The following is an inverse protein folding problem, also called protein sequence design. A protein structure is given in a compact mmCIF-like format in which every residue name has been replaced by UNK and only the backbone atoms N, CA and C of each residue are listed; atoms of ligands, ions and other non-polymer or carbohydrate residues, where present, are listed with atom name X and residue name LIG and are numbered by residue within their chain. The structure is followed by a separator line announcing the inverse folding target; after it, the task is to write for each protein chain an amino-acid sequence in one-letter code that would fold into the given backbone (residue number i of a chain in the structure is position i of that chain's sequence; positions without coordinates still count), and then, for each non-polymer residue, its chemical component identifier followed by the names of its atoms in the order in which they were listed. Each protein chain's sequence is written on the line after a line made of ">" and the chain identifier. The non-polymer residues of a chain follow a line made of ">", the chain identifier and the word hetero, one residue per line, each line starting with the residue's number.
data_IF_725017827469
#
_entry.id   IF_725017827469
#
_cell.length_a   1.000
_cell.length_b   1.000
_cell.length_c   1.000
_cell.angle_alpha   90.00
_cell.angle_beta   90.00
_cell.angle_gamma   90.00
#
_symmetry.space_group_name_H-M   'P 1'
#
loop_
_entity.id
_entity.type
_entity.pdbx_description
1 polymer ?
#
# COMPACT_ATOMS: atom_id res chain seq x y z
N UNK A 1 13.27 -14.79 8.59
CA UNK A 1 13.22 -14.23 6.85
C UNK A 1 11.80 -13.99 6.56
N UNK A 2 11.42 -12.76 6.38
CA UNK A 2 9.62 -12.58 6.44
C UNK A 2 9.37 -13.45 4.79
N UNK A 3 8.88 -14.42 5.10
CA UNK A 3 8.07 -14.42 3.64
C UNK A 3 7.04 -13.55 3.32
N UNK A 4 7.48 -13.37 2.13
CA UNK A 4 7.10 -12.52 1.08
C UNK A 4 5.12 -13.06 0.75
N UNK A 5 4.02 -12.67 1.49
CA UNK A 5 2.95 -13.31 0.85
C UNK A 5 2.90 -13.24 -0.56
N UNK A 6 2.63 -14.52 -1.55
CA UNK A 6 2.44 -14.33 -2.51
C UNK A 6 0.89 -15.49 -2.40
N UNK A 7 0.08 -13.98 -2.63
CA UNK A 7 -1.30 -15.14 -3.37
C UNK A 7 -1.71 -14.58 -4.70
N UNK A 8 -2.59 -15.83 -5.49
CA UNK A 8 -2.43 -15.58 -6.59
C UNK A 8 -3.53 -15.17 -6.66
N UNK A 9 -4.68 -14.79 -7.90
CA UNK A 9 -5.87 -13.62 -8.18
C UNK A 9 -6.67 -15.05 -7.46
N UNK A 10 -6.97 -15.88 -6.87
CA UNK A 10 -8.14 -17.11 -6.45
C UNK A 10 -7.87 -16.66 -5.05
N UNK A 11 -6.67 -16.66 -4.18
CA UNK A 11 -6.89 -16.75 -3.14
C UNK A 11 -7.07 -15.61 -2.81
N UNK A 12 -6.76 -14.17 -3.12
CA UNK A 12 -7.01 -12.68 -3.11
C UNK A 12 -8.80 -12.24 -2.89
N UNK A 13 -9.31 -12.89 -3.61
CA UNK A 13 -11.05 -12.96 -3.97
C UNK A 13 -11.57 -13.59 -2.66
N UNK A 14 -11.12 -14.75 -2.59
CA UNK A 14 -11.59 -15.88 -1.55
C UNK A 14 -11.28 -14.97 -0.26
N UNK A 15 -10.15 -13.94 0.05
CA UNK A 15 -9.72 -13.64 1.70
C UNK A 15 -11.17 -12.99 2.02
N UNK A 16 -11.51 -11.83 0.27
CA UNK A 16 -12.74 -10.69 0.73
C UNK A 16 -13.79 -11.39 1.09
N UNK A 17 -14.42 -12.43 0.19
CA UNK A 17 -15.63 -12.63 -0.08
C UNK A 17 -16.57 -12.64 1.02
N UNK A 18 -16.00 -13.43 2.61
CA UNK A 18 -16.43 -13.28 3.47
C UNK A 18 -16.69 -12.11 4.21
N UNK A 19 -16.56 -10.98 3.65
CA UNK A 19 -16.87 -9.60 4.17
C UNK A 19 -17.27 -8.68 3.14
N UNK A 20 -17.46 -8.53 2.12
CA UNK A 20 -17.86 -8.16 0.88
C UNK A 20 -19.21 -8.51 0.18
N UNK A 21 -19.71 -7.72 -0.33
CA UNK A 21 -21.28 -8.22 -0.85
C UNK A 21 -20.55 -8.86 -2.85
N UNK A 22 -21.39 -9.06 -3.44
CA UNK A 22 -20.87 -9.69 -4.54
C UNK A 22 -20.75 -8.44 -5.41
N UNK A 23 -21.98 -7.38 -5.49
CA UNK A 23 -21.74 -5.93 -6.44
C UNK A 23 -20.01 -5.34 -6.26
N UNK A 24 -19.88 -5.25 -4.36
CA UNK A 24 -18.39 -4.97 -4.25
C UNK A 24 -17.17 -5.46 -5.07
N UNK A 25 -17.46 -7.32 -4.46
CA UNK A 25 -16.27 -7.78 -4.88
C UNK A 25 -15.75 -7.08 -6.37
N UNK A 26 -17.43 -7.35 -7.32
CA UNK A 26 -16.95 -6.58 -8.66
C UNK A 26 -15.88 -5.57 -8.71
N UNK A 27 -16.20 -4.18 -8.01
CA UNK A 27 -15.72 -3.26 -7.79
C UNK A 27 -14.09 -3.54 -7.57
N UNK A 28 -13.95 -4.32 -6.73
CA UNK A 28 -12.36 -4.76 -6.45
C UNK A 28 -12.22 -5.58 -7.72
N UNK A 29 -12.72 -6.64 -8.28
CA UNK A 29 -12.42 -6.99 -9.44
C UNK A 29 -11.72 -6.08 -10.69
N UNK A 30 -12.37 -5.38 -10.41
CA UNK A 30 -12.18 -4.14 -12.05
C UNK A 30 -11.03 -3.51 -11.47
N UNK A 31 -10.89 -2.88 -10.19
CA UNK A 31 -9.56 -2.28 -9.43
C UNK A 31 -8.28 -3.01 -9.78
N UNK A 32 -8.62 -4.63 -9.36
CA UNK A 32 -7.84 -5.39 -9.88
C UNK A 32 -7.22 -5.78 -11.03
N UNK A 33 -8.18 -5.10 -11.60
CA UNK A 33 -7.72 -5.66 -13.62
C UNK A 33 -6.94 -4.44 -14.11
N UNK A 34 -7.78 -3.34 -13.79
CA UNK A 34 -7.27 -1.89 -13.81
C UNK A 34 -5.94 -1.88 -13.72
N UNK A 35 -5.15 -2.08 -12.15
CA UNK A 35 -4.18 -2.00 -11.48
C UNK A 35 -2.86 -3.11 -12.69
N UNK A 36 -3.70 -4.18 -12.49
CA UNK A 36 -2.60 -4.93 -13.30
C UNK A 36 -2.30 -4.67 -14.80
N UNK A 37 -3.14 -3.98 -15.73
CA UNK A 37 -3.29 -3.79 -16.76
C UNK A 37 -2.40 -2.28 -16.72
N UNK A 38 -1.98 -1.49 -15.93
CA UNK A 38 -1.71 -0.08 -15.88
C UNK A 38 -0.40 -0.32 -15.42
N UNK A 39 0.35 -1.87 -14.47
CA UNK A 39 1.90 -1.60 -14.22
C UNK A 39 1.60 -3.18 -15.04
N UNK A 40 1.53 -3.43 -16.57
CA UNK A 40 1.70 -4.61 -17.44
C UNK A 40 3.24 -4.73 -17.75
N UNK A 41 3.71 -3.56 -18.38
CA UNK A 41 5.45 -3.56 -18.27
C UNK A 41 6.26 -3.11 -17.37
N UNK A 42 6.22 -3.05 -15.75
CA UNK A 42 6.81 -2.78 -15.48
C UNK A 42 7.20 -3.96 -14.31
N UNK A 43 8.61 -3.36 -13.59
CA UNK A 43 8.86 -4.89 -12.77
C UNK A 43 9.25 -4.47 -11.71
N UNK A 44 9.40 -4.75 -10.38
CA UNK A 44 10.01 -4.51 -9.12
C UNK A 44 12.14 -4.69 -8.78
N UNK A 45 12.79 -4.32 -8.53
CA UNK A 45 14.12 -4.17 -8.26
C UNK A 45 14.02 -6.08 -7.53
N UNK A 46 13.36 -6.79 -6.68
CA UNK A 46 13.14 -7.75 -6.53
C UNK A 46 13.27 -8.99 -7.33
N UNK A 47 13.72 -10.20 -7.11
CA UNK A 47 13.71 -11.37 -7.53
C UNK A 47 12.64 -12.19 -6.71
N UNK A 48 11.89 -13.30 -7.66
CA UNK A 48 11.06 -14.65 -7.24
C UNK A 48 12.79 -15.61 -6.98
N UNK A 49 11.85 -16.59 -6.34
CA UNK A 49 12.55 -17.54 -6.36
C UNK A 49 13.32 -18.44 -7.25
N UNK A 50 13.30 -18.13 -8.59
CA UNK A 50 13.66 -18.56 -10.15
C UNK A 50 14.58 -17.46 -10.54
N UNK A 51 14.73 -16.44 -10.01
CA UNK A 51 16.12 -15.43 -10.04
C UNK A 51 15.51 -14.61 -11.07
N UNK A 52 13.39 -14.46 -11.12
CA UNK A 52 13.30 -13.85 -12.32
C UNK A 52 12.68 -12.02 -11.39
N UNK A 53 12.64 -11.14 -12.25
CA UNK A 53 12.06 -9.88 -11.95
C UNK A 53 10.72 -10.49 -11.44
N UNK A 54 10.00 -9.95 -10.03
CA UNK A 54 8.79 -9.62 -9.66
C UNK A 54 8.02 -8.51 -10.33
N UNK A 55 7.16 -8.79 -11.28
CA UNK A 55 6.37 -7.79 -11.55
C UNK A 55 5.82 -6.29 -10.55
N UNK A 56 5.74 -5.14 -11.18
CA UNK A 56 5.14 -4.30 -10.10
C UNK A 56 3.76 -4.61 -9.21
N UNK A 57 2.82 -5.11 -10.30
CA UNK A 57 1.59 -5.18 -9.77
C UNK A 57 1.35 -6.21 -8.43
N UNK A 58 2.73 -7.28 -8.61
CA UNK A 58 2.13 -8.01 -7.04
C UNK A 58 2.89 -7.06 -6.14
N UNK A 59 3.47 -6.09 -6.10
CA UNK A 59 3.57 -4.81 -4.94
C UNK A 59 2.00 -4.76 -4.26
N UNK A 60 1.47 -3.60 -5.48
CA UNK A 60 0.02 -3.10 -5.22
C UNK A 60 -0.91 -4.27 -4.42
N UNK A 61 -0.94 -5.61 -5.75
CA UNK A 61 -1.41 -6.79 -4.94
C UNK A 61 -1.24 -6.93 -2.95
N UNK A 62 0.05 -7.13 -2.94
CA UNK A 62 0.66 -7.27 -1.63
C UNK A 62 -0.05 -6.14 -0.99
N UNK A 63 0.18 -5.10 -0.82
CA UNK A 63 -0.39 -3.82 -0.16
C UNK A 63 -1.67 -3.65 0.04
N UNK A 64 -2.52 -4.41 -1.03
CA UNK A 64 -4.26 -4.62 -0.91
C UNK A 64 -4.17 -5.79 0.04
N UNK A 65 -3.41 -6.95 -0.06
CA UNK A 65 -3.38 -7.66 1.19
C UNK A 65 -2.95 -7.31 3.03
N UNK A 66 -2.52 -6.45 2.79
CA UNK A 66 -1.88 -5.73 4.23
C UNK A 66 -2.83 -5.06 4.17
N UNK A 67 -3.41 -4.18 3.89
CA UNK A 67 -4.86 -3.69 4.64
C UNK A 67 -5.68 -4.91 5.17
N UNK A 68 -5.58 -6.20 4.46
CA UNK A 68 -6.74 -7.10 5.22
C UNK A 68 -6.17 -8.01 5.94
N UNK A 69 -4.85 -8.53 6.23
CA UNK A 69 -4.08 -8.68 7.37
C UNK A 69 -3.56 -8.31 8.32
N UNK A 70 -3.16 -7.02 7.87
CA UNK A 70 -2.06 -6.65 9.03
C UNK A 70 -2.79 -5.24 9.55
N UNK A 71 -3.62 -4.69 8.70
CA UNK A 71 -4.19 -3.90 9.28
C UNK A 71 -5.77 -4.38 9.88
N UNK A 72 -6.31 -5.48 9.10
CA UNK A 72 -7.47 -6.14 9.33
C UNK A 72 -9.00 -5.57 9.32
N UNK A 73 -8.50 -4.12 8.62
CA UNK A 73 -9.50 -3.68 8.34
C UNK A 73 -10.44 -3.62 6.53
N UNK A 74 -11.56 -4.20 6.01
CA UNK A 74 -11.85 -4.60 5.37
C UNK A 74 -13.00 -3.55 4.65
N UNK A 75 -12.82 -1.98 4.34
CA UNK A 75 -13.16 -1.24 3.60
C UNK A 75 -13.25 -1.37 2.13
N UNK A 76 -14.18 -1.68 1.45
CA UNK A 76 -13.90 -1.50 0.05
C UNK A 76 -12.62 -0.27 -0.91
N UNK A 77 -13.00 0.71 -0.42
CA UNK A 77 -12.61 1.35 -0.79
C UNK A 77 -11.43 1.90 -0.25
N UNK A 78 -10.81 1.30 0.94
CA UNK A 78 -9.43 0.92 1.06
C UNK A 78 -8.35 0.11 0.37
N UNK A 79 -9.37 -0.97 0.06
CA UNK A 79 -9.19 -2.11 -0.79
C UNK A 79 -8.05 -2.02 -2.17
N UNK A 80 -9.81 -0.83 -2.44
CA UNK A 80 -9.39 -0.69 -3.92
C UNK A 80 -8.25 0.29 -4.01
N UNK A 81 -8.11 1.75 -2.86
CA UNK A 81 -7.17 2.51 -3.04
C UNK A 81 -5.93 1.76 -2.86
N UNK A 82 -5.93 0.81 -1.78
CA UNK A 82 -4.36 0.20 -2.16
C UNK A 82 -4.01 -0.74 -3.49
N UNK A 83 -5.08 -1.09 -4.64
CA UNK A 83 -4.70 -1.44 -5.60
C UNK A 83 -4.12 -0.87 -6.77
N UNK A 84 -4.87 0.84 -6.45
CA UNK A 84 -4.28 1.52 -7.60
C UNK A 84 -3.39 2.54 -6.92
N UNK A 85 -2.55 2.64 -5.74
CA UNK A 85 -2.27 3.59 -5.16
C UNK A 85 -0.81 4.42 -5.52
N UNK A 86 -0.53 3.75 -6.50
CA UNK A 86 0.70 4.23 -7.59
C UNK A 86 0.23 4.39 -8.65
N UNK A 87 -0.96 3.97 -9.24
CA UNK A 87 -1.36 4.47 -10.42
C UNK A 87 -1.12 6.04 -11.23
N UNK A 88 -1.65 6.82 -10.58
CA UNK A 88 -1.58 7.52 -10.75
C UNK A 88 0.47 8.44 -11.01
N UNK A 89 0.90 8.12 -10.61
CA UNK A 89 2.43 8.09 -10.39
C UNK A 89 2.87 7.04 -11.38
N UNK A 90 2.50 5.71 -11.66
CA UNK A 90 3.85 5.16 -12.44
C UNK A 90 2.73 4.66 -13.56
N UNK A 91 1.77 5.34 -13.69
CA UNK A 91 1.49 4.76 -15.11
C UNK A 91 0.73 5.95 -15.81
N UNK A 92 0.61 5.61 -17.24
CA UNK A 92 0.18 6.41 -17.95
C UNK A 92 -1.47 6.37 -18.48
N UNK A 93 -2.03 4.96 -18.20
CA UNK A 93 -3.50 4.76 -18.27
C UNK A 93 -4.46 4.22 -17.26
N UNK A 94 -3.63 4.94 -15.98
CA UNK A 94 -4.54 5.51 -14.53
C UNK A 94 -4.95 6.93 -14.33
N UNK A 95 -6.02 7.72 -14.63
CA UNK A 95 -5.97 9.05 -14.43
C UNK A 95 -6.49 9.25 -13.19
N UNK A 96 -6.38 10.74 -12.53
CA UNK A 96 -7.81 11.14 -11.51
C UNK A 96 -8.85 10.92 -12.12
N UNK A 97 -9.57 11.33 -13.49
CA UNK A 97 -10.82 11.33 -13.96
C UNK A 97 -11.13 9.72 -14.13
N UNK A 98 -10.39 9.27 -14.24
CA UNK A 98 -10.94 7.36 -14.96
C UNK A 98 -10.89 6.52 -13.44
N UNK A 99 -10.21 7.34 -12.58
CA UNK A 99 -10.55 6.75 -11.19
C UNK A 99 -11.60 7.14 -10.17
N UNK A 100 -11.49 8.25 -10.48
CA UNK A 100 -12.99 9.08 -10.05
C UNK A 100 -14.20 8.71 -10.41
N UNK A 101 -13.84 8.24 -11.44
CA UNK A 101 -15.38 7.41 -12.62
C UNK A 101 -15.69 6.24 -12.57
N UNK A 102 -14.81 5.36 -12.22
CA UNK A 102 -14.74 3.55 -11.86
C UNK A 102 -14.81 3.50 -10.49
N UNK A 103 -14.34 4.62 -9.56
CA UNK A 103 -14.43 3.77 -7.80
C UNK A 103 -15.13 5.10 -7.04
N UNK A 104 -15.34 6.24 -7.58
CA UNK A 104 -16.07 6.91 -7.38
C UNK A 104 -15.28 8.24 -6.10
N UNK A 105 -15.73 9.19 -5.89
CA UNK A 105 -15.22 10.55 -5.69
C UNK A 105 -13.61 10.12 -4.08
N UNK A 106 -14.46 9.25 -2.83
CA UNK A 106 -13.25 8.53 -1.97
C UNK A 106 -12.28 8.04 -2.51
N UNK A 107 -12.24 7.06 -3.28
CA UNK A 107 -11.32 6.55 -3.68
C UNK A 107 -9.92 7.31 -4.41
N UNK A 108 -10.79 7.95 -5.10
CA UNK A 108 -9.87 9.25 -5.81
C UNK A 108 -9.04 10.02 -5.35
N UNK A 109 -9.76 10.25 -4.38
CA UNK A 109 -9.33 11.81 -3.14
C UNK A 109 -8.26 11.00 -2.12
N UNK A 110 -8.30 9.63 -1.64
CA UNK A 110 -7.42 8.43 -1.00
C UNK A 110 -6.26 8.26 -2.20
N UNK A 111 -6.37 8.08 -3.01
CA UNK A 111 -5.17 7.74 -4.36
C UNK A 111 -4.60 9.33 -4.96
N UNK A 112 -5.51 10.24 -4.62
CA UNK A 112 -4.51 11.53 -5.08
C UNK A 112 -4.13 12.16 -4.40
N UNK A 113 -4.01 11.62 -3.04
CA UNK A 113 -3.45 11.86 -1.31
C UNK A 113 -2.00 11.41 -1.20
N UNK A 114 -2.08 9.87 -1.94
CA UNK A 114 -0.93 9.00 -1.70
C UNK A 114 -0.28 9.43 -3.12
N UNK A 115 -0.69 10.11 -4.12
CA UNK A 115 0.01 10.18 -5.60
C UNK A 115 1.79 11.38 -5.23
N UNK A 116 2.58 11.42 -5.30
CA UNK A 116 3.35 12.62 -5.04
C UNK A 116 3.91 13.48 -6.29
N UNK A 117 2.86 13.09 -6.91
CA UNK A 117 2.71 14.07 -8.47
C UNK A 117 1.69 15.14 -8.17
N UNK A 118 2.58 16.47 -8.18
CA UNK A 118 3.87 16.79 -8.28
C UNK A 118 4.67 16.56 -6.64
N UNK A 119 5.75 16.33 -7.24
CA UNK A 119 6.37 15.91 -6.16
C UNK A 119 6.85 16.48 -4.62
N UNK A 120 6.97 17.90 -5.15
CA UNK A 120 7.13 19.05 -4.53
C UNK A 120 5.71 19.17 -3.45
N UNK A 121 6.08 19.44 -2.24
CA UNK A 121 4.79 20.01 -0.87
C UNK A 121 4.53 18.56 -1.29
N UNK A 122 5.10 17.22 -1.47
CA UNK A 122 3.99 15.78 -1.40
C UNK A 122 3.81 15.38 0.41
N UNK A 123 4.73 15.95 1.01
CA UNK A 123 4.73 15.69 2.51
C UNK A 123 3.83 16.36 3.09
N UNK A 124 4.10 18.05 2.80
CA UNK A 124 3.08 18.67 3.67
C UNK A 124 1.69 18.46 3.22
N UNK A 125 1.62 18.59 1.43
CA UNK A 125 -0.30 18.06 1.57
C UNK A 125 -0.75 17.25 2.02
N UNK A 126 0.56 15.65 2.81
CA UNK A 126 0.13 14.63 2.80
C UNK A 126 0.06 14.75 4.73
N UNK A 127 0.58 15.73 5.36
CA UNK A 127 0.24 16.38 6.74
C UNK A 127 -1.34 16.69 6.97
N UNK A 128 -1.40 17.46 5.68
CA UNK A 128 -2.66 18.29 5.95
C UNK A 128 -3.91 17.08 5.56
N UNK A 129 -3.75 16.11 5.02
CA UNK A 129 -5.07 15.31 4.50
C UNK A 129 -5.23 14.69 6.23
N UNK A 130 -6.98 14.67 6.36
CA UNK A 130 -7.64 14.42 7.54
C UNK A 130 -8.44 13.39 7.46
N UNK A 131 -8.44 12.29 5.74
CA UNK A 131 -8.85 11.23 5.95
C UNK A 131 -7.80 9.84 6.14
N UNK A 132 -7.70 9.22 7.49
CA UNK A 132 -7.11 8.48 7.67
C UNK A 132 -6.92 7.25 7.20
N UNK A 133 -7.61 6.99 5.99
CA UNK A 133 -7.50 5.75 5.04
C UNK A 133 -6.28 5.80 4.26
N UNK A 134 -6.24 7.14 3.97
CA UNK A 134 -5.20 7.63 3.12
C UNK A 134 -3.43 7.05 3.91
N UNK A 135 -3.40 7.09 4.99
CA UNK A 135 -2.72 6.78 6.24
C UNK A 135 -2.42 5.67 6.12
N UNK A 136 -3.57 4.41 6.44
CA UNK A 136 -3.77 2.89 6.12
C UNK A 136 -3.06 2.66 5.34
N UNK A 137 -3.11 2.90 3.54
CA UNK A 137 -2.65 2.77 2.43
C UNK A 137 -1.10 2.96 2.40
N UNK A 138 -0.92 3.75 3.10
CA UNK A 138 0.16 4.56 2.87
C UNK A 138 1.17 3.57 3.90
N UNK A 139 0.42 3.31 5.29
CA UNK A 139 1.64 2.20 6.24
C UNK A 139 1.71 1.06 5.48
N UNK A 140 0.81 0.36 4.83
CA UNK A 140 0.42 -0.81 4.05
C UNK A 140 1.38 -1.08 2.78
N UNK A 141 1.61 0.35 2.17
CA UNK A 141 2.75 0.34 1.03
C UNK A 141 4.00 0.38 1.76
N UNK A 142 4.08 0.78 2.78
CA UNK A 142 5.60 1.01 3.56
C UNK A 142 5.88 -0.48 4.37
N UNK A 143 5.24 -0.89 4.67
CA UNK A 143 4.95 -2.12 5.45
C UNK A 143 5.58 -3.27 4.34
N UNK A 144 5.11 -3.35 2.97
CA UNK A 144 5.35 -4.16 1.81
C UNK A 144 6.61 -3.87 1.12
N UNK A 145 7.30 -2.78 1.72
CA UNK A 145 8.61 -1.49 0.99
C UNK A 145 9.25 -2.76 1.89
N UNK A 146 9.71 -2.63 3.48
CA UNK A 146 10.29 -3.00 4.09
C UNK A 146 10.20 -4.55 4.25
N UNK A 147 9.47 -5.36 4.33
CA UNK A 147 9.26 -6.69 4.06
C UNK A 147 10.68 -7.50 2.82
N UNK A 148 10.62 -6.43 1.55
CA UNK A 148 10.89 -6.98 0.44
C UNK A 148 12.73 -6.47 0.31
N UNK A 149 13.07 -5.48 1.49
CA UNK A 149 14.62 -5.03 1.65
C UNK A 149 15.32 -5.89 1.92
N UNK A 150 15.06 -7.70 2.25
CA UNK A 150 15.99 -8.03 2.18
C UNK A 150 16.82 -8.67 1.06
N UNK A 151 16.63 -8.73 0.01
CA UNK A 151 17.22 -8.38 -1.25
C UNK A 151 17.79 -7.67 -1.92
N UNK A 152 17.91 -6.30 -0.97
CA UNK A 152 18.40 -5.08 -1.80
C UNK A 152 20.14 -4.85 -1.19
N UNK A 153 20.81 -4.25 -1.65
CA UNK A 153 21.91 -3.22 -1.21
C UNK A 153 21.92 -2.99 -0.05
N UNK A 154 22.97 -3.20 1.18
CA UNK A 154 22.65 -2.65 2.23
C UNK A 154 22.52 -1.16 2.34
N UNK A 155 23.26 -0.93 1.61
CA UNK A 155 22.81 1.06 1.52
C UNK A 155 21.64 1.44 1.12
N UNK A 156 21.20 0.57 0.48
CA UNK A 156 19.44 0.70 -0.03
C UNK A 156 18.91 0.36 0.88
N UNK A 157 18.93 -0.42 2.15
CA UNK A 157 18.27 -0.64 2.89
C UNK A 157 18.28 0.60 4.21
N UNK A 158 19.33 0.85 4.20
CA UNK A 158 19.43 1.95 5.41
C UNK A 158 19.08 3.13 5.14
N UNK A 159 19.06 3.52 3.62
CA UNK A 159 18.30 4.61 3.49
C UNK A 159 16.99 4.74 3.28
N UNK A 160 15.98 3.19 3.03
CA UNK A 160 14.92 3.33 3.08
C UNK A 160 14.65 3.00 4.27
N UNK A 161 15.14 2.63 5.49
CA UNK A 161 15.06 2.39 6.95
C UNK A 161 15.08 4.12 7.74
N UNK A 162 16.19 4.43 7.39
CA UNK A 162 16.42 6.16 7.65
C UNK A 162 15.13 6.63 7.14
N UNK A 163 14.95 6.45 6.02
CA UNK A 163 13.69 7.73 5.73
C UNK A 163 12.39 7.04 6.10
N UNK A 164 12.40 5.90 6.54
CA UNK A 164 10.71 5.32 7.01
C UNK A 164 10.66 6.44 8.55
N UNK A 165 11.80 6.45 9.33
CA UNK A 165 11.82 6.68 10.61
C UNK A 165 11.61 8.53 10.59
N UNK A 166 12.38 8.63 9.91
CA UNK A 166 12.41 10.46 9.20
C UNK A 166 11.15 11.33 8.69
N UNK A 167 10.45 10.35 8.09
CA UNK A 167 9.56 10.82 7.25
C UNK A 167 8.40 10.19 7.72
N UNK A 168 7.88 9.52 7.90
CA UNK A 168 6.58 8.47 7.94
C UNK A 168 6.49 8.03 9.40
N UNK A 169 6.92 8.17 10.31
CA UNK A 169 6.61 7.64 11.97
C UNK A 169 5.78 8.66 12.23
N UNK A 170 5.81 10.01 12.29
CA UNK A 170 4.51 11.15 12.74
C UNK A 170 3.07 11.27 11.89
N UNK A 171 3.59 10.81 10.50
CA UNK A 171 2.52 10.25 9.49
C UNK A 171 1.55 9.32 10.14
N UNK A 172 2.36 7.86 10.92
CA UNK A 172 2.02 6.70 11.02
C UNK A 172 1.17 7.09 12.49
N UNK A 173 1.48 7.87 13.52
CA UNK A 173 1.12 8.11 14.50
C UNK A 173 -0.28 9.50 14.63
N UNK A 174 -0.03 9.94 13.69
CA UNK A 174 -1.35 10.93 13.31
C UNK A 174 -2.61 9.74 12.59
N UNK A 175 -1.70 8.91 11.85
CA UNK A 175 -2.93 8.14 11.42
C UNK A 175 -3.64 7.33 12.47
N UNK A 176 -3.12 7.12 13.57
CA UNK A 176 -3.77 6.40 15.01
C UNK A 176 -4.93 7.55 15.60
N UNK A 177 -4.58 8.91 15.61
CA UNK A 177 -5.23 9.87 15.98
C UNK A 177 -6.53 10.17 15.36
N UNK A 178 -6.52 10.33 13.67
CA UNK A 178 -7.32 10.28 12.96
C UNK A 178 -8.41 9.40 12.72
N UNK A 179 -7.95 7.97 13.16
CA UNK A 179 -8.39 6.86 12.90
C UNK A 179 -9.91 6.94 13.70
N UNK A 180 -10.81 6.43 13.30
CA UNK A 180 -12.56 6.46 14.52
C UNK A 180 -11.59 5.26 15.23
N UNK A 181 -12.37 5.39 16.70
CA UNK A 181 -12.27 4.64 17.57
C UNK A 181 -12.47 3.11 17.43
N UNK A 182 -13.13 2.43 16.28
CA UNK A 182 -13.11 0.90 16.16
C UNK A 182 -12.45 0.52 15.50
N UNK A 183 -11.57 0.89 14.77
CA UNK A 183 -10.05 0.78 13.90
C UNK A 183 -8.78 1.08 14.75
N UNK A 184 -9.24 2.12 15.93
CA UNK A 184 -7.64 2.64 16.32
C UNK A 184 -6.85 1.66 16.70
N UNK A 185 -6.90 0.66 17.63
CA UNK A 185 -6.05 -0.82 17.72
C UNK A 185 -5.85 -1.28 16.74
N UNK A 186 -6.25 -1.54 15.64
CA UNK A 186 -5.75 -2.25 14.51
C UNK A 186 -4.61 -1.30 13.72
N UNK A 187 -5.15 0.39 13.66
CA UNK A 187 -3.78 1.36 13.23
C UNK A 187 -2.62 0.88 13.88
N UNK A 188 -2.58 1.08 15.32
CA UNK A 188 -1.77 0.90 16.54
C UNK A 188 -0.94 -0.33 16.03
N UNK A 189 -1.68 -1.49 15.70
CA UNK A 189 -0.88 -2.79 15.70
C UNK A 189 0.12 -2.53 14.53
N UNK A 190 -0.47 -1.69 13.42
CA UNK A 190 -0.32 -1.37 11.57
C UNK A 190 1.40 -0.75 11.52
N UNK A 191 1.44 -0.14 12.74
CA UNK A 191 2.44 1.23 13.49
C UNK A 191 3.65 0.54 14.06
N UNK A 192 2.95 -0.20 14.70
CA UNK A 192 3.82 -1.19 15.85
C UNK A 192 4.44 -2.16 14.98
N UNK A 193 3.90 -2.82 13.69
CA UNK A 193 4.67 -3.74 12.44
C UNK A 193 5.46 -3.65 11.85
N UNK A 194 5.15 -2.02 11.30
CA UNK A 194 6.26 -1.20 10.78
C UNK A 194 7.97 -0.47 11.66
N UNK A 195 7.53 -0.07 13.35
CA UNK A 195 8.58 -0.32 14.06
C UNK A 195 9.47 -1.34 13.86
N UNK A 196 8.55 -2.60 14.46
CA UNK A 196 9.52 -3.67 14.74
C UNK A 196 10.42 -4.20 13.36
N UNK A 197 9.47 -3.61 11.66
CA UNK A 197 10.12 -3.81 10.78
C UNK A 197 11.54 -3.12 10.56
N UNK A 198 11.36 -2.04 11.23
CA UNK A 198 12.74 -1.05 10.88
C UNK A 198 13.75 -1.50 11.79
N UNK A 199 13.16 -1.92 13.13
CA UNK A 199 14.30 -2.20 14.00
C UNK A 199 15.16 -4.05 14.11
N UNK A 200 14.60 -4.50 13.25
CA UNK A 200 14.62 -5.79 12.96
C UNK A 200 15.92 -5.95 12.11
N UNK A 201 15.83 -4.80 11.09
CA UNK A 201 17.01 -4.49 9.78
C UNK A 201 18.05 -3.91 11.18
N UNK A 202 19.07 -4.99 11.18
CA UNK A 202 20.78 -3.86 12.22
C UNK A 202 21.33 -3.56 11.07
N UNK A 203 21.36 -2.43 10.59
CA UNK A 203 22.20 -1.71 10.06
C UNK A 203 23.85 -1.88 10.88
N UNK A 204 24.41 -2.33 10.15
CA UNK A 204 25.72 -2.62 10.60
C UNK A 204 26.65 -1.11 10.60
N UNK A 205 27.36 -0.83 11.31
CA UNK A 205 27.89 0.18 11.39
C UNK A 205 29.15 0.31 10.43
#
# INVERSE_FOLDING_TARGET
>A
MSVLLIMNRAEFFAMLEPFLAPSTLLDVQVAYTFAKFGHRAQVRKETDADGKPVRYFEHVRRVAINVVQDAKIVLPELVIAALIHDGLEDTRDITPEMTEHLFGKEVAMIVKTLSKCPEEGYLERFHMCTDWRAYVVKACDRLDNLRSLSQASPEFQAKQIKETRAKYYDLFDKMIVLTPPEYRARTQSLRDAIIKQTEGHRISP
#
